data_IF_296475742326
#
_entry.id   IF_296475742326
#
_cell.length_a   1.000
_cell.length_b   1.000
_cell.length_c   1.000
_cell.angle_alpha   90.00
_cell.angle_beta   90.00
_cell.angle_gamma   90.00
#
_symmetry.space_group_name_H-M   'P 1'
#
loop_
_entity.id
_entity.type
_entity.pdbx_description
1 polymer ?
#
# COMPACT_ATOMS: atom_id res chain seq x y z
N UNK A 1 -64.75 -32.75 61.08
CA UNK A 1 -65.31 -31.18 61.32
C UNK A 1 -64.52 -30.43 60.26
N UNK A 2 -64.83 -30.99 58.93
CA UNK A 2 -65.50 -30.12 57.95
C UNK A 2 -65.16 -28.58 58.05
N UNK A 3 -64.29 -28.44 56.90
CA UNK A 3 -64.96 -26.98 56.22
C UNK A 3 -64.47 -27.11 54.60
N UNK A 4 -64.83 -27.52 53.36
CA UNK A 4 -64.72 -26.74 52.25
C UNK A 4 -63.95 -25.37 52.21
N UNK A 5 -63.12 -25.12 51.17
CA UNK A 5 -63.31 -24.02 50.39
C UNK A 5 -62.63 -23.92 48.90
N UNK A 6 -63.32 -24.06 47.88
CA UNK A 6 -63.57 -23.75 46.24
C UNK A 6 -62.71 -22.66 46.08
N UNK A 7 -61.60 -22.67 45.36
CA UNK A 7 -60.71 -21.37 44.68
C UNK A 7 -60.77 -21.94 43.48
N UNK A 8 -61.03 -20.78 43.27
CA UNK A 8 -61.42 -20.63 41.35
C UNK A 8 -60.18 -20.45 40.74
N UNK A 9 -59.91 -21.82 39.50
CA UNK A 9 -59.11 -21.49 38.36
C UNK A 9 -59.45 -20.27 37.36
N UNK A 10 -58.40 -19.30 37.66
CA UNK A 10 -58.46 -18.80 36.41
C UNK A 10 -57.43 -18.71 35.80
N UNK A 11 -57.37 -19.02 34.55
CA UNK A 11 -56.93 -19.48 33.30
C UNK A 11 -57.17 -18.34 32.72
N UNK A 12 -55.72 -17.80 32.79
CA UNK A 12 -55.74 -16.38 31.98
C UNK A 12 -54.89 -16.84 31.20
N UNK A 13 -55.56 -16.64 29.71
CA UNK A 13 -55.24 -16.97 28.34
C UNK A 13 -53.75 -15.54 28.51
N UNK A 14 -52.88 -16.29 27.69
CA UNK A 14 -51.78 -15.75 27.38
C UNK A 14 -51.71 -15.88 25.41
N UNK A 15 -52.05 -14.83 25.09
CA UNK A 15 -52.57 -14.44 23.91
C UNK A 15 -50.77 -15.15 23.11
N UNK A 16 -50.61 -15.69 21.76
CA UNK A 16 -50.20 -15.64 21.32
C UNK A 16 -49.14 -14.17 20.68
N UNK A 17 -47.47 -14.01 20.76
CA UNK A 17 -47.24 -12.56 20.44
C UNK A 17 -46.81 -13.31 18.95
N UNK A 18 -47.58 -12.47 18.34
CA UNK A 18 -47.58 -12.42 17.07
C UNK A 18 -46.17 -11.76 16.46
N UNK A 19 -45.44 -12.82 16.31
CA UNK A 19 -43.44 -12.65 15.63
C UNK A 19 -43.94 -11.84 14.20
N UNK A 20 -43.57 -10.62 14.25
CA UNK A 20 -43.81 -9.42 13.26
C UNK A 20 -42.76 -10.83 12.10
N UNK A 21 -42.84 -11.42 10.92
CA UNK A 21 -42.04 -11.75 9.79
C UNK A 21 -41.55 -10.64 9.40
N UNK A 22 -40.70 -9.84 9.44
CA UNK A 22 -39.92 -8.75 9.26
C UNK A 22 -39.93 -9.29 7.29
N UNK A 23 -40.94 -8.90 6.67
CA UNK A 23 -40.82 -9.23 5.16
C UNK A 23 -39.26 -8.46 4.84
N UNK A 24 -38.36 -9.26 4.70
CA UNK A 24 -37.34 -9.20 3.44
C UNK A 24 -37.65 -8.30 2.15
N UNK A 25 -37.84 -7.35 2.55
CA UNK A 25 -38.32 -6.96 0.45
C UNK A 25 -36.43 -7.11 -0.02
N UNK A 26 -36.84 -8.13 -0.42
CA UNK A 26 -35.71 -8.13 -1.97
C UNK A 26 -35.48 -6.85 -2.65
N UNK A 27 -34.93 -6.06 -2.42
CA UNK A 27 -34.47 -4.84 -3.13
C UNK A 27 -33.21 -5.70 -4.04
N UNK A 28 -34.07 -5.77 -5.17
CA UNK A 28 -33.26 -6.02 -6.33
C UNK A 28 -33.34 -4.36 -6.96
N UNK A 29 -32.43 -3.92 -7.12
CA UNK A 29 -32.31 -2.32 -7.29
C UNK A 29 -31.50 -1.29 -7.12
N UNK A 30 -30.51 -1.62 -6.56
CA UNK A 30 -29.40 -0.70 -5.90
C UNK A 30 -28.01 -0.63 -6.02
N UNK A 31 -27.49 -1.95 -6.26
CA UNK A 31 -25.97 -1.94 -7.08
C UNK A 31 -25.17 -1.24 -7.28
N UNK A 32 -25.76 -0.88 -8.60
CA UNK A 32 -24.74 0.08 -9.25
C UNK A 32 -24.66 1.37 -8.58
N UNK A 33 -25.77 1.80 -8.03
CA UNK A 33 -25.78 3.69 -7.38
C UNK A 33 -24.57 3.49 -6.06
N UNK A 34 -24.29 2.50 -5.50
CA UNK A 34 -23.53 2.09 -4.39
C UNK A 34 -22.25 2.12 -5.25
N UNK A 35 -21.75 1.68 -5.73
CA UNK A 35 -20.74 0.84 -6.36
C UNK A 35 -19.65 2.54 -7.01
N UNK A 36 -20.84 3.43 -7.59
CA UNK A 36 -19.76 4.48 -8.52
C UNK A 36 -19.56 5.21 -7.53
N UNK A 37 -20.47 5.62 -6.09
CA UNK A 37 -19.94 6.53 -5.29
C UNK A 37 -18.57 6.32 -4.17
N UNK A 38 -18.32 5.03 -4.20
CA UNK A 38 -17.39 4.18 -3.66
C UNK A 38 -16.25 4.03 -4.35
N UNK A 39 -16.33 3.93 -5.73
CA UNK A 39 -15.07 4.55 -6.52
C UNK A 39 -14.53 5.46 -6.57
N UNK A 40 -15.70 6.46 -6.39
CA UNK A 40 -15.47 7.93 -6.61
C UNK A 40 -14.83 8.42 -5.61
N UNK A 41 -15.54 8.23 -4.14
CA UNK A 41 -14.90 8.41 -3.03
C UNK A 41 -13.47 7.98 -2.62
N UNK A 42 -12.68 6.29 -3.33
CA UNK A 42 -11.93 6.02 -3.53
C UNK A 42 -10.36 7.05 -4.25
N UNK A 43 -11.10 7.60 -5.65
CA UNK A 43 -10.21 8.29 -6.63
C UNK A 43 -9.56 9.63 -5.78
N UNK A 44 -11.16 10.41 -4.95
CA UNK A 44 -10.66 11.45 -4.14
C UNK A 44 -9.69 11.72 -2.96
N UNK A 45 -10.08 10.13 -2.31
CA UNK A 45 -8.80 9.62 -1.24
C UNK A 45 -7.43 9.33 -1.57
N UNK A 46 -7.36 8.72 -2.53
CA UNK A 46 -6.15 8.20 -3.78
C UNK A 46 -5.43 10.03 -3.11
N UNK A 47 -6.06 10.74 -4.31
CA UNK A 47 -5.36 12.27 -4.47
C UNK A 47 -5.35 12.54 -3.16
N UNK A 48 -6.29 12.88 -2.19
CA UNK A 48 -5.87 13.58 -0.62
C UNK A 48 -4.58 12.71 0.17
N UNK A 49 -4.70 11.38 -0.30
CA UNK A 49 -3.37 10.76 0.04
C UNK A 49 -1.84 10.67 -0.48
N UNK A 50 -1.67 10.80 -1.43
CA UNK A 50 -0.85 11.84 -2.49
C UNK A 50 -0.52 12.96 -2.32
N UNK A 51 -1.44 13.97 -2.08
CA UNK A 51 -0.77 15.32 -2.10
C UNK A 51 -0.21 15.64 -0.67
N UNK A 52 -0.51 14.46 0.61
CA UNK A 52 -0.27 15.16 1.77
C UNK A 52 1.23 13.98 1.40
N UNK A 53 1.10 12.41 1.28
CA UNK A 53 2.42 12.15 1.55
C UNK A 53 3.39 12.23 0.24
N UNK A 54 2.88 12.77 -1.02
CA UNK A 54 4.30 13.07 -1.73
C UNK A 54 5.29 14.08 -1.40
N UNK A 55 4.97 15.05 -0.71
CA UNK A 55 6.41 15.75 -0.11
C UNK A 55 7.54 14.86 0.44
N UNK A 56 7.11 14.14 1.46
CA UNK A 56 7.37 12.83 1.92
C UNK A 56 8.26 12.20 1.71
N UNK A 57 7.48 11.59 0.26
CA UNK A 57 8.16 10.78 -0.54
C UNK A 57 9.45 10.99 -1.41
N UNK A 58 9.23 12.68 -1.69
CA UNK A 58 10.23 13.43 -2.18
C UNK A 58 11.46 13.49 -1.72
N UNK A 59 11.37 14.31 -0.34
CA UNK A 59 12.80 13.66 0.75
C UNK A 59 12.93 12.85 0.78
N UNK A 60 12.33 11.90 0.99
CA UNK A 60 12.92 10.23 0.92
C UNK A 60 13.64 9.79 0.36
N UNK A 61 13.42 10.00 -1.07
CA UNK A 61 14.09 9.51 -2.10
C UNK A 61 15.48 10.57 -2.46
N UNK A 62 15.25 11.45 -1.89
CA UNK A 62 16.46 12.39 -2.31
C UNK A 62 17.80 11.99 -0.95
N UNK A 63 16.97 11.90 -0.10
CA UNK A 63 17.63 11.41 1.06
C UNK A 63 18.72 9.94 1.09
N UNK A 64 17.30 9.16 0.09
CA UNK A 64 18.02 7.69 -0.17
C UNK A 64 19.04 7.67 -0.85
N UNK A 65 18.93 9.15 -2.11
CA UNK A 65 20.15 8.66 -3.01
C UNK A 65 21.12 9.77 -3.33
N UNK A 66 21.20 10.59 -2.70
CA UNK A 66 22.13 11.72 -2.74
C UNK A 66 23.07 11.39 -1.61
N UNK A 67 24.08 11.68 -1.81
CA UNK A 67 25.73 12.22 -0.99
C UNK A 67 25.01 12.30 0.38
N UNK A 68 25.61 11.94 1.35
CA UNK A 68 25.78 12.40 2.72
C UNK A 68 26.23 13.73 3.13
N UNK A 69 27.47 14.45 2.20
CA UNK A 69 27.32 15.68 2.45
C UNK A 69 26.67 16.59 2.03
N UNK A 70 25.76 16.48 1.10
CA UNK A 70 24.75 17.15 0.28
C UNK A 70 23.46 18.13 1.35
N UNK A 71 23.31 16.88 1.96
CA UNK A 71 21.73 16.83 3.28
C UNK A 71 21.95 16.45 4.33
N UNK A 72 22.33 17.45 5.54
CA UNK A 72 22.63 16.79 6.77
C UNK A 72 20.96 15.94 7.64
N UNK A 73 19.99 16.19 6.85
CA UNK A 73 19.06 15.78 7.42
C UNK A 73 17.34 15.64 6.74
N UNK A 74 16.67 15.57 6.84
CA UNK A 74 15.34 15.67 6.23
C UNK A 74 14.73 16.92 6.26
N UNK A 75 14.98 17.98 7.46
CA UNK A 75 14.53 19.44 7.64
C UNK A 75 15.63 19.82 6.19
N UNK A 76 16.55 19.97 6.24
CA UNK A 76 17.83 20.62 5.63
C UNK A 76 17.66 20.31 4.32
N UNK A 77 16.85 19.12 3.57
CA UNK A 77 16.29 18.62 2.60
C UNK A 77 15.13 19.60 2.24
N UNK A 78 14.26 19.67 2.97
CA UNK A 78 12.72 20.58 2.55
C UNK A 78 13.28 21.83 2.58
N UNK A 79 14.12 22.51 3.31
CA UNK A 79 14.31 23.75 3.49
C UNK A 79 15.17 24.62 2.40
N UNK A 80 15.99 23.62 1.45
CA UNK A 80 16.85 23.11 0.33
C UNK A 80 16.01 23.22 -0.73
N UNK A 81 15.24 22.39 -0.85
CA UNK A 81 14.31 22.27 -2.10
C UNK A 81 13.05 23.14 -2.15
N UNK A 82 12.48 23.50 -1.05
CA UNK A 82 11.53 24.80 -1.32
C UNK A 82 12.62 26.23 -2.00
N UNK A 83 13.76 26.62 -1.18
CA UNK A 83 14.30 27.22 -1.40
C UNK A 83 14.95 27.49 -3.30
N UNK A 84 15.59 26.77 -3.18
CA UNK A 84 15.91 26.12 -4.97
C UNK A 84 15.16 26.39 -5.83
N UNK A 85 13.97 25.07 -5.20
CA UNK A 85 13.15 24.43 -6.77
C UNK A 85 11.57 25.39 -6.34
N UNK A 86 11.44 26.11 -5.31
CA UNK A 86 10.09 26.15 -4.82
C UNK A 86 9.18 25.15 -4.43
N UNK A 87 8.14 25.48 -3.84
CA UNK A 87 6.91 24.49 -2.72
C UNK A 87 7.13 23.33 -4.16
N UNK A 88 6.57 23.36 -5.84
CA UNK A 88 6.65 22.60 -6.71
C UNK A 88 7.43 21.61 -6.72
N UNK A 89 8.70 22.08 -6.48
CA UNK A 89 10.05 20.81 -6.33
C UNK A 89 9.84 19.66 -5.27
N UNK A 90 8.88 19.64 -4.32
CA UNK A 90 8.44 18.34 -3.34
C UNK A 90 7.17 17.64 -4.28
N UNK A 91 6.40 18.09 -5.27
CA UNK A 91 5.82 17.06 -6.24
C UNK A 91 6.32 16.83 -7.55
N UNK A 92 7.61 17.24 -7.80
CA UNK A 92 8.02 16.10 -8.88
C UNK A 92 7.80 15.05 -8.63
N UNK A 93 7.69 14.60 -10.30
CA UNK A 93 7.05 13.01 -10.08
C UNK A 93 5.81 12.23 -9.26
N UNK A 94 5.04 13.33 -9.00
CA UNK A 94 3.67 13.12 -8.25
C UNK A 94 2.63 12.02 -8.94
N UNK A 95 2.89 12.17 -10.69
CA UNK A 95 1.93 11.87 -11.67
C UNK A 95 2.16 10.71 -11.66
N UNK A 96 3.18 10.46 -12.12
CA UNK A 96 3.08 8.17 -12.48
C UNK A 96 2.12 7.90 -11.02
N UNK A 97 2.83 8.00 -9.91
CA UNK A 97 1.84 7.11 -8.64
C UNK A 97 0.26 7.47 -8.97
N UNK A 98 0.07 8.59 -9.13
CA UNK A 98 -1.12 9.42 -9.17
C UNK A 98 -2.15 8.50 -10.14
N UNK A 99 -1.46 8.40 -11.28
CA UNK A 99 -1.91 7.29 -11.93
C UNK A 99 -2.24 5.36 -12.28
N UNK A 100 -0.79 5.17 -11.68
CA UNK A 100 -0.27 3.89 -11.53
C UNK A 100 -0.85 3.42 -9.99
N UNK A 101 -0.90 4.02 -8.98
CA UNK A 101 -1.38 3.30 -8.24
C UNK A 101 -2.73 2.52 -7.65
N UNK A 102 -3.59 2.94 -8.50
CA UNK A 102 -5.16 2.58 -8.78
C UNK A 102 -5.25 0.84 -9.47
N UNK A 103 -4.56 1.12 -10.51
CA UNK A 103 -4.28 -0.01 -11.71
C UNK A 103 -3.01 -1.14 -10.36
N UNK A 104 -2.15 -0.70 -10.05
CA UNK A 104 -1.56 -1.33 -9.50
C UNK A 104 -1.92 -2.38 -8.20
N UNK A 105 -3.08 -1.40 -6.98
CA UNK A 105 -3.29 -2.10 -6.21
C UNK A 105 -4.23 -2.91 -6.58
N UNK A 106 -5.13 -2.55 -7.39
CA UNK A 106 -6.38 -3.43 -8.20
C UNK A 106 -5.74 -5.30 -8.88
N UNK A 107 -4.24 -4.53 -9.23
CA UNK A 107 -3.51 -6.12 -9.67
C UNK A 107 -2.88 -6.79 -8.42
N UNK A 108 -2.84 -5.89 -7.39
CA UNK A 108 -1.90 -6.74 -5.86
C UNK A 108 -2.98 -7.24 -5.31
N UNK A 109 -4.16 -6.88 -4.71
CA UNK A 109 -5.12 -7.46 -4.86
C UNK A 109 -5.67 -8.56 -5.22
N UNK A 110 -6.03 -8.49 -6.78
CA UNK A 110 -6.80 -9.40 -7.33
C UNK A 110 -5.47 -10.74 -7.61
N UNK A 111 -4.59 -10.34 -7.30
CA UNK A 111 -2.92 -11.42 -7.49
C UNK A 111 -3.08 -12.23 -5.97
N UNK A 112 -3.53 -11.19 -5.30
CA UNK A 112 -3.13 -11.60 -3.49
C UNK A 112 -4.45 -13.18 -3.37
N UNK A 113 -5.72 -12.71 -3.98
CA UNK A 113 -6.85 -13.32 -3.47
C UNK A 113 -6.32 -14.26 -4.38
N UNK A 114 -6.52 -14.80 -5.65
CA UNK A 114 -6.09 -15.96 -6.42
C UNK A 114 -5.10 -16.77 -5.99
N UNK A 115 -3.62 -15.83 -5.86
CA UNK A 115 -2.66 -16.85 -5.03
C UNK A 115 -3.24 -17.30 -3.40
N UNK A 116 -3.82 -16.95 -2.68
CA UNK A 116 -4.46 -17.23 -1.39
C UNK A 116 -5.24 -18.83 -2.07
N UNK A 117 -6.55 -18.53 -2.78
CA UNK A 117 -7.07 -19.43 -3.23
C UNK A 117 -6.07 -20.65 -3.61
N UNK A 118 -5.10 -20.69 -4.42
CA UNK A 118 -4.46 -21.40 -4.99
C UNK A 118 -3.50 -22.03 -3.58
N UNK A 119 -2.75 -21.44 -2.90
CA UNK A 119 -2.18 -21.98 -2.22
C UNK A 119 -3.17 -22.76 -0.94
N UNK A 120 -4.65 -22.24 -0.51
CA UNK A 120 -5.38 -23.51 0.24
C UNK A 120 -5.93 -24.38 -0.60
N UNK A 121 -6.22 -24.33 -2.11
CA UNK A 121 -6.61 -25.53 -2.55
C UNK A 121 -5.82 -26.66 -2.49
N UNK A 122 -4.26 -26.19 -3.32
CA UNK A 122 -3.46 -26.79 -3.75
C UNK A 122 -2.06 -27.25 -2.77
N UNK A 123 -2.01 -26.62 -2.02
CA UNK A 123 -0.70 -26.73 -0.84
C UNK A 123 -1.10 -26.95 0.68
N UNK A 124 -1.94 -26.38 0.44
CA UNK A 124 -2.66 -26.32 2.52
C UNK A 124 -3.07 -27.42 2.64
N UNK A 125 -4.10 -27.71 1.18
CA UNK A 125 -5.55 -28.53 1.86
C UNK A 125 -6.97 -28.04 2.59
N UNK A 126 -6.29 -26.87 2.49
CA UNK A 126 -7.92 -25.63 3.24
C UNK A 126 -8.78 -25.65 2.22
N UNK A 127 -10.04 -25.94 2.98
CA UNK A 127 -11.14 -25.79 1.98
C UNK A 127 -11.57 -24.52 1.48
N UNK A 128 -11.68 -23.77 0.71
CA UNK A 128 -12.00 -22.54 0.17
C UNK A 128 -13.03 -22.01 0.97
N UNK A 129 -12.32 -20.72 1.54
CA UNK A 129 -13.89 -19.86 2.49
C UNK A 129 -14.80 -19.82 1.12
N UNK A 130 -15.79 -19.93 1.37
CA UNK A 130 -17.07 -19.88 0.63
C UNK A 130 -16.93 -19.00 -0.17
N UNK A 131 -17.67 -19.06 -1.57
CA UNK A 131 -17.16 -17.71 -2.67
C UNK A 131 -18.08 -16.70 -2.39
N UNK A 132 -18.00 -15.98 -1.59
CA UNK A 132 -18.22 -14.70 -0.49
C UNK A 132 -17.60 -13.72 -1.29
N UNK A 133 -17.67 -13.41 -2.82
CA UNK A 133 -16.55 -12.43 -3.43
C UNK A 133 -16.74 -11.26 -3.19
N UNK A 134 -17.91 -10.75 -1.77
CA UNK A 134 -18.06 -9.56 -0.84
C UNK A 134 -16.58 -9.19 -0.09
N UNK A 135 -16.18 -10.15 -0.06
CA UNK A 135 -14.95 -10.11 1.41
C UNK A 135 -13.47 -9.26 0.68
N UNK A 136 -13.64 -8.45 -0.42
CA UNK A 136 -12.65 -7.73 -0.47
C UNK A 136 -11.89 -6.91 0.60
N UNK A 137 -12.44 -7.07 1.63
CA UNK A 137 -12.12 -6.71 2.94
C UNK A 137 -10.75 -7.72 3.88
N UNK A 138 -9.56 -7.24 3.87
CA UNK A 138 -9.24 -7.89 4.47
C UNK A 138 -9.29 -8.66 6.09
N UNK A 139 -9.92 -9.47 6.67
CA UNK A 139 -9.99 -9.53 7.90
C UNK A 139 -11.44 -10.37 7.81
N UNK A 140 -11.86 -11.02 7.47
CA UNK A 140 -13.30 -12.00 7.45
C UNK A 140 -12.65 -13.35 7.16
N UNK A 141 -12.27 -13.75 8.31
CA UNK A 141 -12.19 -15.20 8.26
C UNK A 141 -12.85 -16.18 8.94
N UNK A 142 -13.82 -16.87 8.04
CA UNK A 142 -15.36 -17.20 8.73
C UNK A 142 -14.93 -18.22 9.73
N UNK A 143 -15.99 -18.49 10.51
CA UNK A 143 -16.05 -19.06 12.05
C UNK A 143 -15.76 -20.77 11.57
N UNK A 144 -15.12 -21.40 11.76
CA UNK A 144 -15.16 -22.90 11.82
C UNK A 144 -14.28 -23.17 10.77
N UNK A 145 -13.69 -23.16 9.80
CA UNK A 145 -12.57 -23.54 8.85
C UNK A 145 -10.91 -22.98 9.05
N UNK A 146 -10.66 -24.29 8.82
CA UNK A 146 -8.94 -24.41 8.89
C UNK A 146 -8.76 -23.14 7.90
N UNK A 147 -8.26 -21.94 8.90
CA UNK A 147 -7.80 -20.68 7.80
C UNK A 147 -6.46 -21.18 7.18
N UNK A 148 -6.14 -20.34 6.14
CA UNK A 148 -4.47 -20.42 5.49
C UNK A 148 -3.98 -19.93 6.52
N UNK A 149 -2.42 -20.83 6.84
CA UNK A 149 -1.66 -20.37 8.04
C UNK A 149 -1.03 -19.03 7.71
N UNK A 150 -0.39 -18.10 8.50
CA UNK A 150 -0.08 -17.56 8.30
C UNK A 150 1.38 -17.05 7.23
N UNK A 151 2.38 -18.22 7.72
CA UNK A 151 2.71 -18.20 6.60
C UNK A 151 2.40 -18.37 5.15
N UNK A 152 1.23 -19.19 5.09
CA UNK A 152 0.85 -18.76 3.32
C UNK A 152 0.49 -17.77 2.45
N UNK A 153 -0.44 -16.80 3.88
CA UNK A 153 -0.50 -15.37 3.56
C UNK A 153 0.61 -14.76 3.27
N UNK A 154 2.30 -14.96 3.83
CA UNK A 154 2.94 -14.26 3.72
C UNK A 154 3.63 -15.36 2.34
N UNK A 155 3.38 -16.38 1.55
CA UNK A 155 3.72 -16.39 0.25
C UNK A 155 3.04 -16.11 -0.45
N UNK A 156 1.43 -15.79 -0.35
CA UNK A 156 0.80 -15.09 -1.13
C UNK A 156 1.26 -14.01 -1.19
N UNK A 157 1.66 -13.09 -0.32
CA UNK A 157 1.63 -11.65 -0.62
C UNK A 157 3.26 -11.31 -1.33
N UNK A 158 4.13 -12.50 -1.48
CA UNK A 158 5.36 -12.37 -2.30
C UNK A 158 5.09 -12.90 -3.75
N UNK A 159 4.31 -13.49 -3.92
CA UNK A 159 3.68 -14.20 -5.46
C UNK A 159 3.08 -12.87 -6.30
N UNK A 160 2.00 -12.24 -5.08
CA UNK A 160 1.30 -10.63 -5.54
C UNK A 160 1.72 -10.05 -5.26
N UNK A 161 3.30 -9.94 -5.21
CA UNK A 161 4.36 -8.64 -5.34
C UNK A 161 5.02 -8.70 -6.42
N UNK A 162 5.66 -10.17 -6.46
CA UNK A 162 6.18 -10.16 -8.08
C UNK A 162 5.52 -9.72 -8.79
N UNK A 163 3.95 -10.13 -9.14
CA UNK A 163 3.31 -9.89 -10.04
C UNK A 163 2.79 -8.53 -10.82
N UNK A 164 2.95 -7.76 -9.28
CA UNK A 164 2.39 -6.27 -9.74
C UNK A 164 4.01 -5.92 -9.85
N UNK A 165 5.07 -6.52 -9.23
CA UNK A 165 6.65 -5.56 -9.94
C UNK A 165 6.77 -5.47 -11.52
N UNK A 166 6.11 -6.38 -12.52
CA UNK A 166 6.20 -6.01 -13.79
C UNK A 166 5.34 -4.52 -14.04
N UNK A 167 4.19 -3.86 -13.15
CA UNK A 167 4.04 -3.00 -13.49
C UNK A 167 4.73 -1.60 -13.06
N UNK A 168 4.74 -2.05 -11.55
CA UNK A 168 4.79 -1.24 -10.66
C UNK A 168 6.44 -0.45 -11.00
N UNK A 169 7.58 -1.34 -11.44
CA UNK A 169 8.83 -0.94 -11.70
C UNK A 169 9.09 -0.14 -12.77
N UNK A 170 8.56 -0.19 -13.65
CA UNK A 170 8.43 0.79 -14.83
C UNK A 170 7.68 2.50 -14.33
N UNK A 171 6.75 2.33 -13.57
CA UNK A 171 6.11 3.19 -12.78
C UNK A 171 7.42 4.11 -11.62
N UNK A 172 7.63 3.18 -10.58
CA UNK A 172 8.13 3.32 -10.31
C UNK A 172 9.43 4.04 -10.33
N UNK A 173 10.56 3.40 -10.90
CA UNK A 173 11.46 3.56 -11.98
C UNK A 173 11.41 5.29 -12.29
N UNK A 174 10.53 5.85 -13.33
CA UNK A 174 10.24 7.29 -13.83
C UNK A 174 10.05 8.43 -12.70
N UNK A 175 9.01 7.23 -11.94
CA UNK A 175 9.10 8.27 -10.37
C UNK A 175 9.87 8.78 -9.90
N UNK A 176 10.82 8.04 -9.60
CA UNK A 176 12.58 7.97 -8.72
C UNK A 176 13.36 9.12 -9.36
N UNK A 177 13.72 8.54 -10.94
CA UNK A 177 14.21 10.05 -11.76
C UNK A 177 13.65 11.31 -12.08
N UNK A 178 12.61 11.67 -11.64
CA UNK A 178 11.88 12.72 -11.83
C UNK A 178 12.21 13.45 -10.63
N UNK A 179 11.88 12.67 -9.39
CA UNK A 179 11.96 13.32 -7.96
C UNK A 179 13.31 13.67 -7.54
N UNK A 180 14.82 13.01 -8.22
CA UNK A 180 15.73 13.58 -8.14
C UNK A 180 16.36 14.52 -9.09
N UNK A 181 15.82 15.27 -9.81
CA UNK A 181 16.02 16.19 -11.08
C UNK A 181 16.06 17.99 -9.99
N UNK A 182 17.58 17.75 -9.78
CA UNK A 182 17.46 19.46 -9.06
C UNK A 182 17.11 20.30 -9.59
N UNK A 183 17.09 20.48 -11.09
CA UNK A 183 16.77 21.98 -11.97
C UNK A 183 15.84 22.36 -11.66
N UNK A 184 16.03 23.84 -11.29
CA UNK A 184 14.73 24.79 -11.23
C UNK A 184 13.92 24.82 -12.46
N UNK A 185 14.81 25.40 -13.41
CA UNK A 185 14.20 25.67 -14.73
C UNK A 185 13.82 24.43 -15.58
N UNK A 186 12.34 24.51 -16.39
CA UNK A 186 12.17 23.38 -17.03
C UNK A 186 13.21 23.71 -18.54
N UNK A 187 13.71 24.35 -18.25
CA UNK A 187 15.01 23.93 -19.93
C UNK A 187 16.20 23.64 -19.44
N UNK A 188 16.74 23.19 -18.18
CA UNK A 188 17.45 22.96 -17.37
C UNK A 188 17.67 21.29 -17.07
N UNK A 189 16.28 20.80 -17.13
CA UNK A 189 15.85 19.56 -16.84
C UNK A 189 16.07 18.26 -17.78
N UNK A 190 16.47 17.42 -17.71
CA UNK A 190 16.68 16.03 -18.42
C UNK A 190 15.51 15.97 -19.35
N UNK A 191 14.31 15.42 -18.04
CA UNK A 191 13.22 15.03 -18.49
C UNK A 191 12.05 16.52 -18.17
N UNK A 192 11.03 16.62 -19.61
CA UNK A 192 10.19 17.57 -19.07
C UNK A 192 9.13 16.93 -18.50
N UNK A 193 8.76 15.28 -18.31
CA UNK A 193 7.67 14.93 -17.83
C UNK A 193 8.04 13.49 -17.73
N UNK A 194 7.21 12.62 -17.19
CA UNK A 194 7.01 11.21 -16.89
C UNK A 194 6.89 10.20 -18.09
N UNK A 195 6.48 10.70 -19.22
CA UNK A 195 6.38 10.67 -20.46
C UNK A 195 7.51 10.29 -21.67
N UNK A 196 8.05 11.64 -21.55
CA UNK A 196 8.92 12.38 -21.78
C UNK A 196 10.76 11.22 -21.72
N UNK A 197 10.17 10.98 -19.93
CA UNK A 197 10.75 10.28 -19.16
C UNK A 197 11.06 8.93 -19.53
N UNK A 198 9.84 8.76 -20.20
CA UNK A 198 9.56 6.92 -20.58
C UNK A 198 10.18 6.59 -21.93
N UNK A 199 10.29 7.60 -22.96
CA UNK A 199 10.35 7.87 -24.12
C UNK A 199 11.77 7.34 -24.46
N UNK A 200 12.33 8.35 -23.82
CA UNK A 200 13.74 9.18 -23.66
C UNK A 200 14.61 7.42 -23.21
N UNK A 201 13.89 7.14 -22.57
CA UNK A 201 14.45 5.66 -21.65
C UNK A 201 14.52 4.68 -22.45
N UNK A 202 13.36 3.92 -23.04
CA UNK A 202 12.93 3.17 -24.10
C UNK A 202 13.78 3.72 -25.47
N UNK A 203 14.00 4.91 -25.79
CA UNK A 203 14.92 5.06 -27.29
C UNK A 203 16.20 4.75 -26.83
N UNK A 204 16.98 5.01 -26.01
CA UNK A 204 17.92 5.18 -25.53
C UNK A 204 18.84 3.72 -25.16
N UNK A 205 17.52 2.94 -24.74
CA UNK A 205 18.08 1.62 -23.75
C UNK A 205 17.48 0.37 -24.03
N UNK A 206 16.09 0.97 -24.63
CA UNK A 206 15.11 -0.25 -25.36
C UNK A 206 14.24 -0.86 -23.81
N UNK A 207 13.46 -1.74 -24.09
CA UNK A 207 12.82 -2.23 -22.96
C UNK A 207 13.98 -2.76 -21.90
N UNK A 208 14.55 -2.92 -21.85
CA UNK A 208 15.89 -3.08 -20.84
C UNK A 208 16.22 -1.95 -19.60
N UNK A 209 16.38 -0.76 -20.24
CA UNK A 209 16.73 0.26 -19.34
C UNK A 209 15.50 0.59 -18.94
N UNK A 210 13.94 0.45 -19.16
CA UNK A 210 12.14 0.77 -18.90
C UNK A 210 12.29 -0.23 -17.83
N UNK A 211 13.26 -1.65 -17.80
CA UNK A 211 12.66 -1.97 -16.53
C UNK A 211 14.07 -2.31 -15.62
N UNK A 212 14.61 -1.06 -15.56
CA UNK A 212 15.69 -1.11 -14.87
C UNK A 212 15.39 -1.25 -13.42
N UNK A 213 16.10 -1.66 -12.59
CA UNK A 213 15.56 -2.10 -11.09
C UNK A 213 14.72 -3.06 -10.94
N UNK A 214 14.27 -3.70 -11.90
CA UNK A 214 12.80 -4.78 -11.53
C UNK A 214 13.57 -6.03 -10.06
N UNK A 215 14.68 -6.41 -10.46
CA UNK A 215 15.54 -7.45 -9.77
C UNK A 215 15.43 -6.59 -8.60
N UNK A 216 15.63 -5.25 -7.62
CA UNK A 216 15.63 -4.40 -7.22
C UNK A 216 13.91 -4.55 -6.53
N UNK A 217 13.28 -4.00 -7.07
CA UNK A 217 12.04 -4.41 -6.76
C UNK A 217 11.17 -5.65 -6.63
N UNK A 218 11.41 -6.65 -6.74
CA UNK A 218 11.81 -8.04 -7.03
C UNK A 218 11.86 -8.22 -5.57
N UNK A 219 13.19 -8.17 -5.23
CA UNK A 219 13.95 -8.34 -4.36
C UNK A 219 13.17 -7.75 -2.95
N UNK A 220 12.53 -6.46 -2.81
CA UNK A 220 11.97 -5.61 -2.03
C UNK A 220 10.61 -5.80 -2.01
N UNK A 221 9.77 -6.55 -2.51
CA UNK A 221 8.51 -7.24 -2.86
C UNK A 221 8.73 -8.60 -2.07
N UNK A 222 9.58 -8.94 -1.73
CA UNK A 222 9.81 -10.80 -0.99
C UNK A 222 9.59 -10.11 0.78
N UNK A 223 9.99 -8.93 0.87
CA UNK A 223 9.62 -8.53 2.35
C UNK A 223 7.99 -8.36 2.50
N UNK A 224 6.79 -8.14 1.22
CA UNK A 224 5.41 -8.95 1.41
C UNK A 224 5.08 -9.97 2.41
N UNK A 225 6.10 -10.63 2.43
CA UNK A 225 5.58 -11.56 3.40
C UNK A 225 5.60 -11.26 4.52
N UNK A 226 6.39 -10.32 5.25
CA UNK A 226 6.73 -9.86 6.55
C UNK A 226 5.42 -9.08 6.68
N UNK A 227 4.35 -7.93 5.62
CA UNK A 227 3.72 -7.75 5.54
C UNK A 227 2.23 -8.53 5.84
N UNK A 228 2.16 -9.51 4.79
CA UNK A 228 0.82 -9.84 4.93
C UNK A 228 0.94 -11.28 6.29
N UNK A 229 2.06 -11.71 6.12
CA UNK A 229 1.91 -12.85 7.60
C UNK A 229 1.75 -11.80 8.89
N UNK A 230 2.73 -10.63 9.15
CA UNK A 230 1.95 -9.91 10.38
C UNK A 230 0.44 -9.65 10.23
N UNK A 231 0.48 -9.10 9.44
CA UNK A 231 -1.34 -8.68 9.17
C UNK A 231 -2.46 -9.71 9.83
N UNK A 232 -1.76 -10.79 9.40
CA UNK A 232 -2.61 -12.29 9.55
C UNK A 232 -2.73 -12.76 11.33
N UNK A 233 -1.62 -12.22 11.72
CA UNK A 233 -0.95 -13.02 13.06
C UNK A 233 -1.65 -11.53 13.64
N UNK A 234 -1.91 -10.11 14.04
CA UNK A 234 -2.05 -9.31 14.48
C UNK A 234 -3.47 -9.50 14.59
N UNK A 235 -4.20 -9.48 13.21
CA UNK A 235 -5.85 -9.73 13.13
C UNK A 235 -6.00 -11.08 14.32
N UNK A 236 -5.66 -11.90 14.38
CA UNK A 236 -5.91 -12.75 14.65
C UNK A 236 -6.27 -12.61 16.35
N UNK A 237 -5.32 -12.41 17.06
CA UNK A 237 -4.51 -11.79 17.82
C UNK A 237 -5.55 -10.45 18.46
N UNK A 238 -5.66 -9.54 17.78
CA UNK A 238 -6.87 -8.55 18.59
C UNK A 238 -7.85 -9.21 18.38
N UNK A 239 -8.47 -10.07 17.54
CA UNK A 239 -10.00 -10.47 17.91
C UNK A 239 -10.01 -11.47 18.99
N UNK A 240 -8.86 -12.53 19.04
CA UNK A 240 -9.00 -13.29 20.14
C UNK A 240 -8.72 -12.33 21.50
N UNK A 241 -8.22 -11.94 21.67
CA UNK A 241 -7.95 -10.72 22.80
C UNK A 241 -8.49 -9.31 23.34
N UNK A 242 -9.17 -9.03 21.89
CA UNK A 242 -9.98 -7.70 22.32
C UNK A 242 -11.44 -7.73 22.17
N UNK A 243 -12.43 -6.79 22.47
CA UNK A 243 -13.39 -6.74 22.04
C UNK A 243 -13.93 -5.42 20.91
N UNK A 244 -12.94 -5.39 20.27
CA UNK A 244 -12.65 -4.29 19.01
C UNK A 244 -13.82 -4.70 17.74
N UNK A 245 -14.37 -3.62 17.59
CA UNK A 245 -15.09 -3.79 16.38
C UNK A 245 -14.28 -4.31 15.30
N UNK A 246 -14.75 -5.24 13.76
CA UNK A 246 -14.04 -5.52 12.71
C UNK A 246 -13.28 -4.33 12.57
N UNK A 247 -13.78 -2.78 11.80
CA UNK A 247 -12.86 -2.42 11.21
C UNK A 247 -11.69 -1.99 11.78
N UNK A 248 -11.93 -1.52 13.75
CA UNK A 248 -10.85 -1.70 14.31
C UNK A 248 -10.15 -2.20 14.39
N UNK A 249 -10.35 -3.72 14.29
CA UNK A 249 -9.16 -4.93 14.13
C UNK A 249 -8.10 -4.64 13.20
N UNK A 250 -9.05 -4.29 11.61
CA UNK A 250 -8.86 -4.21 10.43
C UNK A 250 -7.06 -2.55 10.75
N UNK A 251 -7.72 -1.45 11.19
CA UNK A 251 -7.23 -1.08 11.43
C UNK A 251 -6.03 -0.60 12.16
N UNK A 252 -6.36 -1.30 13.05
CA UNK A 252 -4.44 -1.45 13.87
C UNK A 252 -4.05 -2.89 13.73
N UNK A 253 -4.47 -4.19 12.89
CA UNK A 253 -3.80 -4.83 12.37
C UNK A 253 -2.92 -4.52 10.78
N UNK A 254 -3.75 -3.65 10.34
CA UNK A 254 -3.00 -3.20 9.10
C UNK A 254 -1.94 -2.38 8.86
N UNK A 255 -2.09 -0.72 10.45
CA UNK A 255 -1.28 -0.05 10.79
C UNK A 255 0.10 -0.84 10.96
N UNK A 256 -0.13 -1.85 12.33
CA UNK A 256 1.13 -2.31 12.71
C UNK A 256 2.03 -3.06 11.85
N UNK A 257 0.80 -3.64 11.08
CA UNK A 257 1.96 -4.94 9.95
C UNK A 257 2.44 -4.49 8.93
N UNK A 258 1.98 -2.35 8.36
CA UNK A 258 2.55 -1.88 7.50
C UNK A 258 4.12 -0.95 8.12
N UNK A 259 4.09 -1.47 9.22
CA UNK A 259 5.39 -0.73 10.11
C UNK A 259 6.32 -1.73 10.08
N UNK A 260 5.97 -3.34 10.30
CA UNK A 260 6.74 -4.55 10.47
C UNK A 260 7.22 -4.24 8.79
N UNK A 261 6.82 -4.23 8.01
CA UNK A 261 6.90 -4.24 6.65
C UNK A 261 8.04 -3.11 6.48
N UNK A 262 7.41 -1.77 6.52
CA UNK A 262 8.90 -0.88 6.57
C UNK A 262 9.68 -1.09 7.22
N UNK A 263 9.98 -1.55 8.79
CA UNK A 263 10.88 -2.15 9.05
C UNK A 263 11.71 -3.01 8.96
N UNK A 264 11.15 -4.13 8.15
CA UNK A 264 12.42 -5.29 7.95
C UNK A 264 12.55 -4.49 6.26
N UNK A 265 11.91 -4.56 5.59
CA UNK A 265 12.31 -4.21 4.15
C UNK A 265 13.12 -2.44 3.69
N UNK A 266 13.07 -1.67 4.61
CA UNK A 266 13.59 -0.36 4.56
C UNK A 266 15.17 -0.57 3.97
N UNK A 267 16.19 -1.23 4.33
CA UNK A 267 17.59 -1.14 4.07
C UNK A 267 17.73 -1.93 1.99
N UNK A 268 16.59 -2.90 2.22
CA UNK A 268 16.25 -3.04 0.86
C UNK A 268 15.86 -2.01 -0.04
N UNK A 269 15.28 -1.00 0.42
CA UNK A 269 14.37 -0.12 -0.34
C UNK A 269 15.27 1.00 -0.75
N UNK A 270 16.35 1.06 0.13
CA UNK A 270 17.44 2.50 0.02
C UNK A 270 18.50 1.79 -1.41
N UNK A 271 18.37 0.34 -1.16
CA UNK A 271 19.53 -0.31 -2.22
C UNK A 271 18.84 -0.18 -3.73
N UNK A 272 16.88 -0.18 -3.43
CA UNK A 272 16.29 -0.16 -4.53
C UNK A 272 16.53 1.06 -5.50
N UNK A 273 16.29 2.13 -4.31
CA UNK A 273 16.34 3.90 -4.76
C UNK A 273 17.27 4.19 -5.82
N UNK A 274 18.83 3.73 -5.07
CA UNK A 274 20.04 3.99 -5.75
C UNK A 274 19.82 3.21 -7.02
N UNK A 275 19.52 2.55 -7.01
CA UNK A 275 19.76 1.62 -8.32
C UNK A 275 18.75 1.96 -9.42
N UNK A 276 17.76 2.46 -8.72
CA UNK A 276 16.53 3.04 -9.92
C UNK A 276 16.87 4.61 -10.48
N UNK A 277 17.66 5.04 -9.78
CA UNK A 277 18.68 6.56 -9.76
C UNK A 277 19.54 6.44 -10.52
N UNK A 278 20.43 5.35 -10.33
CA UNK A 278 21.76 5.46 -11.39
C UNK A 278 21.68 5.25 -12.07
N UNK A 279 22.56 6.56 -13.31
CA UNK A 279 22.33 7.16 -14.84
C UNK A 279 22.84 5.63 -14.93
N UNK A 280 21.95 5.10 -16.27
CA UNK A 280 21.99 4.69 -17.31
C UNK A 280 23.12 4.68 -18.46
N UNK A 281 23.74 5.54 -18.68
CA UNK A 281 24.76 5.87 -19.79
C UNK A 281 24.46 6.23 -20.91
N UNK A 282 25.37 5.97 -21.41
CA UNK A 282 25.50 5.88 -23.09
C UNK A 282 24.71 7.81 -23.42
N UNK A 283 23.94 7.31 -24.99
CA UNK A 283 23.72 8.56 -25.34
C UNK A 283 21.80 9.49 -24.49
N UNK A 284 21.95 8.97 -23.48
CA UNK A 284 20.91 9.62 -22.65
C UNK A 284 21.16 10.90 -21.54
N UNK A 285 23.11 11.31 -21.64
CA UNK A 285 23.68 11.94 -21.21
C UNK A 285 23.98 12.02 -19.58
N UNK A 286 22.98 11.20 -19.22
CA UNK A 286 22.93 11.08 -17.48
C UNK A 286 23.46 10.95 -16.76
N UNK A 287 24.92 10.71 -17.31
CA UNK A 287 26.02 9.89 -15.90
C UNK A 287 26.39 8.52 -16.64
N UNK A 288 27.38 8.26 -15.89
CA UNK A 288 28.16 7.14 -15.48
C UNK A 288 27.44 5.71 -14.98
N UNK A 289 27.28 4.72 -15.10
CA UNK A 289 26.27 3.99 -14.50
C UNK A 289 27.68 3.27 -13.64
N UNK A 290 27.48 3.18 -12.08
CA UNK A 290 27.87 2.83 -10.63
C UNK A 290 27.53 1.61 -10.92
N UNK A 291 26.48 1.25 -10.17
CA UNK A 291 25.54 0.06 -9.60
C UNK A 291 25.26 -0.85 -10.73
N UNK A 292 26.08 -2.00 -11.62
CA UNK A 292 25.61 -2.87 -12.47
C UNK A 292 24.95 -4.24 -11.58
N UNK A 293 24.66 -4.29 -10.87
CA UNK A 293 24.63 -5.45 -9.54
C UNK A 293 23.46 -4.46 -8.45
N UNK A 294 22.98 -5.05 -7.56
CA UNK A 294 22.25 -5.04 -6.12
C UNK A 294 23.47 -4.86 -5.24
N UNK A 295 24.46 -5.71 -5.32
CA UNK A 295 25.21 -5.82 -4.41
C UNK A 295 26.40 -4.96 -4.39
N UNK A 296 26.26 -4.26 -5.82
CA UNK A 296 27.27 -2.71 -5.61
C UNK A 296 27.06 -2.03 -5.15
N UNK A 297 25.39 -1.98 -5.19
CA UNK A 297 24.75 -0.70 -4.69
C UNK A 297 24.79 -0.66 -3.19
N UNK A 298 24.46 -2.05 -2.65
CA UNK A 298 24.43 -2.15 -1.31
C UNK A 298 25.98 -2.18 -0.95
N UNK A 299 26.84 -2.17 -1.23
CA UNK A 299 28.25 -2.40 -0.55
C UNK A 299 28.68 -0.85 -0.70
N UNK A 300 27.99 0.25 -1.58
CA UNK A 300 28.40 1.64 -1.95
C UNK A 300 27.69 2.31 -0.77
N UNK A 301 26.26 1.86 -0.03
CA UNK A 301 25.50 2.58 1.06
C UNK A 301 26.30 2.45 2.33
N UNK A 302 26.94 1.16 2.30
CA UNK A 302 27.50 0.71 3.24
C UNK A 302 28.97 1.87 3.79
N UNK A 303 29.63 1.85 2.59
CA UNK A 303 30.97 2.48 2.54
C UNK A 303 30.94 3.91 2.68
N UNK A 304 29.77 4.47 1.85
CA UNK A 304 29.20 5.89 2.29
C UNK A 304 28.77 6.34 3.72
N UNK A 305 27.69 5.66 4.43
CA UNK A 305 27.53 5.86 5.44
C UNK A 305 27.10 4.51 7.00
N UNK A 306 28.23 3.10 6.64
CA UNK A 306 27.71 2.99 7.34
C UNK A 306 26.12 1.86 7.26
N UNK A 307 26.03 1.10 8.40
CA UNK A 307 24.85 1.02 9.03
C UNK A 307 23.50 1.67 8.95
N UNK A 308 24.32 3.07 9.50
CA UNK A 308 23.29 4.30 9.32
C UNK A 308 22.96 4.33 8.02
N UNK A 309 23.40 4.45 7.22
CA UNK A 309 23.21 4.96 5.39
C UNK A 309 21.89 4.10 5.21
N UNK A 310 21.99 2.27 5.29
CA UNK A 310 20.34 2.15 5.25
C UNK A 310 19.33 2.85 5.80
N UNK A 311 19.21 3.41 6.75
CA UNK A 311 18.42 3.89 7.48
C UNK A 311 17.92 5.41 7.07
N UNK A 312 18.74 5.79 6.11
CA UNK A 312 18.53 7.72 5.95
C UNK A 312 17.27 7.71 4.92
N UNK A 313 16.57 8.67 5.20
CA UNK A 313 15.45 8.49 4.92
C UNK A 313 14.18 8.06 5.68
N UNK A 314 14.37 7.33 6.65
CA UNK A 314 13.37 6.71 7.25
C UNK A 314 12.06 7.57 8.05
N UNK A 315 12.87 8.59 8.53
CA UNK A 315 12.16 9.53 9.09
C UNK A 315 10.79 10.05 8.53
N UNK A 316 10.99 10.89 7.27
CA UNK A 316 10.00 10.95 6.41
C UNK A 316 9.24 9.72 6.11
N UNK A 317 9.98 8.76 5.62
CA UNK A 317 8.58 7.65 5.49
C UNK A 317 8.07 7.13 6.40
N UNK A 318 8.19 7.41 7.54
CA UNK A 318 7.74 6.67 9.12
C UNK A 318 6.64 7.43 9.03
N UNK A 319 7.14 9.20 9.24
CA UNK A 319 5.82 10.39 9.83
C UNK A 319 5.08 10.41 8.44
N UNK A 320 5.30 10.34 7.36
CA UNK A 320 4.09 10.07 6.14
C UNK A 320 2.62 9.25 6.36
N UNK A 321 3.16 8.60 7.48
CA UNK A 321 2.29 6.54 7.04
C UNK A 321 0.60 7.52 8.56
N UNK A 322 0.36 8.82 9.11
CA UNK A 322 -0.29 8.89 9.83
C UNK A 322 -1.24 10.45 9.18
N UNK A 323 -0.19 11.62 8.61
CA UNK A 323 -1.17 12.68 7.97
C UNK A 323 -1.56 12.16 6.69
N UNK A 324 -1.13 11.12 5.42
CA UNK A 324 -1.37 10.75 4.40
C UNK A 324 -2.87 10.25 4.95
N UNK A 325 -2.78 9.02 5.40
CA UNK A 325 -3.76 8.18 5.36
C UNK A 325 -5.09 8.93 6.52
N UNK A 326 -4.87 9.94 7.64
CA UNK A 326 -5.84 10.34 7.96
C UNK A 326 -6.09 11.68 6.69
N UNK A 327 -5.94 11.91 5.98
CA UNK A 327 -6.29 12.95 4.86
C UNK A 327 -7.16 12.31 3.60
N UNK A 328 -6.63 10.67 3.52
CA UNK A 328 -7.01 9.72 2.52
C UNK A 328 -8.62 9.59 3.26
N UNK A 329 -8.89 9.37 4.76
CA UNK A 329 -9.85 8.74 5.38
C UNK A 329 -10.83 9.97 5.10
N UNK A 330 -10.39 11.15 5.66
CA UNK A 330 -11.26 12.30 5.88
C UNK A 330 -11.75 12.60 4.34
N UNK A 331 -11.17 12.50 2.97
CA UNK A 331 -11.28 12.99 2.27
C UNK A 331 -12.54 11.86 1.20
N UNK A 332 -12.84 10.70 1.94
CA UNK A 332 -12.89 9.34 1.74
C UNK A 332 -14.35 9.18 2.16
N UNK A 333 -14.57 9.86 3.33
CA UNK A 333 -15.61 9.93 4.28
C UNK A 333 -16.71 11.34 3.87
N UNK A 334 -16.07 12.46 3.17
CA UNK A 334 -16.41 14.11 2.81
C UNK A 334 -17.31 13.60 1.52
N UNK A 335 -16.42 12.69 0.63
CA UNK A 335 -17.37 12.31 -0.89
C UNK A 335 -18.16 11.18 -0.56
N UNK A 336 -18.34 10.62 -0.04
CA UNK A 336 -18.94 9.44 0.88
C UNK A 336 -20.78 10.37 1.18
N UNK A 337 -20.30 11.53 2.20
CA UNK A 337 -21.31 12.24 2.64
C UNK A 337 -22.07 12.87 1.63
N UNK A 338 -21.52 13.41 0.68
CA UNK A 338 -21.61 14.75 -0.31
C UNK A 338 -22.00 14.19 -1.70
N UNK A 339 -21.82 13.12 -1.81
CA UNK A 339 -22.94 12.19 -2.66
C UNK A 339 -24.36 11.76 -2.69
N UNK A 340 -25.24 11.81 -3.12
CA UNK A 340 -26.73 11.85 -3.11
C UNK A 340 -26.74 10.21 -2.93
#
# INVERSE_FOLDING_TARGET
MAADVQGKNMLSETEPIKTQEKKTSHVSGGSGAHDYKGFVAGVFSGIAKLSVGHPFDTIKVRLQTTDPSRFSGPLQCVTQTIRNEGFRGLYKGATPPLVGWMFMDSVMLGSLTVYRRLLSEHVFNVEPPGTDVTASSPGTAPKGHTALPSFGHGIAGILAGSTVSFIAAPVEHVKARLQIQYAAQKADRLYAGPIDCLRKIYRYHGIKGVYHGLSATLLFRGFFFCWWGSYDILSRQLREKTNLSAPAVNFWAGGLSAQVFWLTSYPSDVVKQRIMTDPLGGGLNDGVRRFPRWKDAAVAVYREGGWKGYWRGFVPCFLRAFPANAMALVAFEGVMRSLP
#
